data_IF_235734545798
#
_entry.id   IF_235734545798
#
_cell.length_a   1.000
_cell.length_b   1.000
_cell.length_c   1.000
_cell.angle_alpha   90.00
_cell.angle_beta   90.00
_cell.angle_gamma   90.00
#
_symmetry.space_group_name_H-M   'P 1'
#
loop_
_entity.id
_entity.type
_entity.pdbx_description
1 polymer ?
#
# COMPACT_ATOMS: atom_id res chain seq x y z
N UNK A 1 1.93 31.45 14.43
CA UNK A 1 2.73 30.40 15.23
C UNK A 1 4.18 29.86 13.76
N UNK A 2 4.84 29.90 15.20
CA UNK A 2 6.54 29.75 14.52
C UNK A 2 6.43 28.64 13.89
N UNK A 3 7.17 28.13 12.30
CA UNK A 3 7.14 27.01 12.08
C UNK A 3 8.41 26.12 12.69
N UNK A 4 7.40 25.17 13.75
CA UNK A 4 8.72 24.07 14.20
C UNK A 4 9.48 23.43 13.03
N UNK A 5 11.05 23.92 13.36
CA UNK A 5 11.95 23.21 12.16
C UNK A 5 12.48 21.87 13.29
N UNK A 6 12.35 21.39 12.49
CA UNK A 6 12.55 19.56 13.17
C UNK A 6 14.06 19.55 12.28
N UNK A 7 15.06 18.70 13.16
CA UNK A 7 16.16 18.29 12.67
C UNK A 7 16.08 17.30 11.76
N UNK A 8 17.61 17.17 11.11
CA UNK A 8 17.29 16.49 9.52
C UNK A 8 18.64 15.34 9.19
N UNK A 9 19.66 15.70 9.67
CA UNK A 9 20.54 15.16 10.43
C UNK A 9 20.64 13.62 10.81
N UNK A 10 19.46 13.46 11.44
CA UNK A 10 18.86 12.40 12.07
C UNK A 10 17.97 11.38 10.72
N UNK A 11 18.15 12.41 10.01
CA UNK A 11 17.09 11.53 9.19
C UNK A 11 18.25 11.19 7.68
N UNK A 12 17.89 10.02 7.25
CA UNK A 12 18.78 9.50 5.96
C UNK A 12 17.63 9.89 5.14
N UNK A 13 18.56 9.98 4.16
CA UNK A 13 17.64 9.77 2.91
C UNK A 13 17.63 8.85 2.03
N UNK A 14 17.62 7.59 1.45
CA UNK A 14 17.21 6.63 0.32
C UNK A 14 17.35 6.90 -0.86
N UNK A 15 18.30 6.66 -1.95
CA UNK A 15 18.25 6.57 -2.98
C UNK A 15 18.55 5.32 -4.02
N UNK A 16 17.41 4.61 -4.75
CA UNK A 16 17.85 3.62 -5.44
C UNK A 16 18.40 4.44 -6.66
N UNK A 17 19.60 4.09 -7.26
CA UNK A 17 19.61 4.52 -8.49
C UNK A 17 20.29 3.57 -9.97
N UNK A 18 19.28 3.57 -11.11
CA UNK A 18 20.03 2.83 -12.07
C UNK A 18 19.88 3.67 -13.18
N UNK A 19 20.98 3.65 -13.96
CA UNK A 19 21.56 4.92 -14.80
C UNK A 19 21.18 5.82 -14.91
N UNK A 20 21.89 6.65 -13.91
CA UNK A 20 20.88 7.48 -13.23
C UNK A 20 21.68 9.20 -13.99
N UNK A 21 20.97 9.87 -14.00
CA UNK A 21 21.65 11.34 -14.76
C UNK A 21 22.24 12.62 -14.04
N UNK A 22 22.48 13.61 -14.73
CA UNK A 22 22.58 14.72 -14.04
C UNK A 22 21.62 15.43 -12.75
N UNK A 23 20.54 15.07 -12.83
CA UNK A 23 19.57 15.44 -11.88
C UNK A 23 19.34 15.11 -10.61
N UNK A 24 20.11 13.78 -10.56
CA UNK A 24 20.63 12.77 -9.40
C UNK A 24 21.51 13.98 -8.50
N UNK A 25 22.59 14.18 -9.32
CA UNK A 25 23.58 15.07 -8.40
C UNK A 25 23.05 16.64 -7.86
N UNK A 26 22.37 16.84 -9.30
CA UNK A 26 21.45 18.04 -8.20
C UNK A 26 20.69 17.81 -6.80
N UNK A 27 20.41 16.88 -6.95
CA UNK A 27 19.16 16.50 -6.07
C UNK A 27 20.03 15.85 -5.04
N UNK A 28 21.34 15.28 -4.45
CA UNK A 28 22.38 15.09 -3.67
C UNK A 28 22.78 16.75 -3.33
N UNK A 29 22.96 17.25 -3.82
CA UNK A 29 23.42 18.78 -3.79
C UNK A 29 22.73 19.63 -2.60
N UNK A 30 21.40 19.73 -3.16
CA UNK A 30 20.07 20.07 -2.45
C UNK A 30 20.05 19.34 -0.66
N UNK A 31 20.06 18.48 -0.88
CA UNK A 31 19.98 17.47 0.15
C UNK A 31 21.15 17.99 1.16
N UNK A 32 21.91 17.80 0.89
CA UNK A 32 23.66 17.94 1.86
C UNK A 32 23.10 19.21 2.30
N UNK A 33 22.72 19.94 1.41
CA UNK A 33 22.31 21.76 1.84
C UNK A 33 21.58 22.20 2.92
N UNK A 34 20.51 21.20 2.70
CA UNK A 34 19.68 20.40 4.20
C UNK A 34 19.98 20.01 5.23
N UNK A 35 21.31 19.28 4.97
CA UNK A 35 21.67 18.92 6.43
C UNK A 35 21.40 17.23 6.31
N UNK A 36 20.56 16.95 5.37
CA UNK A 36 20.36 15.05 5.32
C UNK A 36 21.18 14.38 5.00
N UNK A 37 21.68 13.17 5.58
CA UNK A 37 22.46 12.50 5.37
C UNK A 37 21.87 10.88 3.99
N UNK A 38 22.76 10.63 3.17
CA UNK A 38 22.25 10.50 2.21
C UNK A 38 22.62 8.95 1.74
N UNK A 39 22.20 8.22 1.68
CA UNK A 39 22.77 6.62 1.02
C UNK A 39 21.62 6.61 -0.55
N UNK A 40 23.09 6.37 -1.26
CA UNK A 40 22.39 5.91 -2.77
C UNK A 40 22.67 4.68 -2.82
N UNK A 41 21.95 4.02 -3.74
CA UNK A 41 22.47 2.51 -3.72
C UNK A 41 22.06 2.56 -5.26
N UNK A 42 23.50 1.96 -6.32
CA UNK A 42 23.76 1.83 -7.70
C UNK A 42 23.34 0.80 -7.99
N UNK A 43 22.05 0.34 -8.38
CA UNK A 43 21.43 -1.14 -8.79
C UNK A 43 22.19 -1.18 -10.20
N UNK A 44 23.74 -1.57 -10.02
CA UNK A 44 24.40 -2.38 -11.26
C UNK A 44 24.28 -1.29 -12.75
N UNK A 45 24.23 -0.35 -12.20
CA UNK A 45 24.21 1.19 -13.95
C UNK A 45 25.40 1.04 -15.27
N UNK A 46 26.38 -0.44 -14.81
CA UNK A 46 27.15 -0.28 -15.46
C UNK A 46 28.35 0.43 -15.59
N UNK A 47 29.65 0.60 -16.38
CA UNK A 47 30.72 1.66 -15.93
C UNK A 47 30.61 2.42 -16.86
N UNK A 48 29.50 2.39 -17.52
CA UNK A 48 29.95 3.92 -18.33
C UNK A 48 29.30 5.17 -17.06
N UNK A 49 28.65 4.90 -15.92
CA UNK A 49 28.08 5.84 -15.14
C UNK A 49 29.20 5.90 -13.96
N UNK A 50 29.80 5.07 -13.74
CA UNK A 50 31.19 5.30 -12.47
C UNK A 50 31.06 6.75 -12.32
N UNK A 51 31.68 7.58 -12.96
CA UNK A 51 31.93 8.98 -12.78
C UNK A 51 31.18 9.69 -12.25
N UNK A 52 29.93 9.11 -12.67
CA UNK A 52 28.80 9.86 -11.72
C UNK A 52 28.00 9.36 -10.46
N UNK A 53 28.56 8.08 -10.45
CA UNK A 53 28.66 7.71 -8.72
C UNK A 53 30.20 8.07 -8.05
N UNK A 54 31.10 8.78 -8.53
CA UNK A 54 32.60 8.76 -8.17
C UNK A 54 31.84 10.40 -7.79
N UNK A 55 31.36 11.07 -8.39
CA UNK A 55 31.20 12.26 -8.35
C UNK A 55 30.09 12.05 -6.80
N UNK A 56 29.02 11.19 -6.85
CA UNK A 56 27.98 11.43 -5.92
C UNK A 56 28.67 10.88 -4.67
N UNK A 57 29.97 10.18 -4.17
CA UNK A 57 30.91 10.29 -3.31
C UNK A 57 31.02 11.59 -2.28
N UNK A 58 30.67 12.42 -2.89
CA UNK A 58 31.52 13.43 -2.44
C UNK A 58 30.29 14.24 -1.78
N UNK A 59 28.92 13.67 -1.99
CA UNK A 59 27.60 14.07 -0.96
C UNK A 59 27.08 13.13 -0.17
N UNK A 60 27.40 12.01 -0.62
CA UNK A 60 26.55 10.33 0.05
C UNK A 60 26.83 9.14 0.30
N UNK A 61 26.62 8.45 0.94
CA UNK A 61 27.51 7.25 1.00
C UNK A 61 26.68 6.06 -0.15
N UNK A 62 27.66 5.53 -0.95
CA UNK A 62 27.48 4.66 -2.24
C UNK A 62 27.68 3.23 -1.71
N UNK A 63 26.28 2.63 -1.86
CA UNK A 63 26.41 1.01 -1.99
C UNK A 63 26.33 0.36 -3.32
N UNK A 64 27.23 -0.24 -3.90
CA UNK A 64 26.84 -0.89 -5.23
C UNK A 64 26.66 -2.42 -5.21
N UNK A 65 25.11 -2.80 -5.96
CA UNK A 65 24.74 -3.82 -6.19
C UNK A 65 25.21 -4.11 -7.62
N UNK A 66 25.95 -5.02 -8.35
CA UNK A 66 26.20 -5.79 -9.08
C UNK A 66 25.79 -7.00 -9.52
N UNK A 67 25.06 -7.73 -10.14
CA UNK A 67 24.64 -7.27 -11.87
C UNK A 67 22.98 -6.25 -10.83
N UNK A 68 22.07 -5.77 -12.02
CA UNK A 68 20.81 -5.08 -11.60
C UNK A 68 20.12 -6.06 -11.06
N UNK A 69 19.68 -5.77 -9.99
CA UNK A 69 18.63 -7.03 -9.54
C UNK A 69 16.92 -5.98 -9.55
N UNK A 70 17.16 -4.74 -9.72
CA UNK A 70 15.78 -3.91 -9.56
C UNK A 70 15.52 -2.91 -8.46
N UNK A 71 14.91 -2.23 -8.49
CA UNK A 71 14.52 -0.69 -7.56
C UNK A 71 14.13 -1.52 -6.03
N UNK A 72 13.49 -3.10 -5.90
CA UNK A 72 13.07 -3.23 -4.73
C UNK A 72 14.39 -3.93 -3.98
N UNK A 73 15.37 -4.25 -5.04
CA UNK A 73 16.11 -5.10 -4.39
C UNK A 73 17.43 -4.17 -3.71
N UNK A 74 17.37 -3.10 -4.19
CA UNK A 74 18.17 -1.68 -3.86
C UNK A 74 17.39 -1.09 -3.03
N UNK A 75 16.21 -1.19 -2.71
CA UNK A 75 15.84 -0.45 -1.07
C UNK A 75 15.95 -1.38 -0.38
N UNK A 76 15.67 -2.42 -0.26
CA UNK A 76 16.02 -3.78 0.85
C UNK A 76 17.69 -3.70 0.99
N UNK A 77 18.81 -3.32 -0.12
CA UNK A 77 19.88 -3.32 0.51
C UNK A 77 20.30 -1.71 1.15
N UNK A 78 19.78 -0.73 0.61
CA UNK A 78 19.78 0.19 1.34
C UNK A 78 18.99 0.41 2.81
N UNK A 79 17.59 -0.19 3.12
CA UNK A 79 17.39 -0.30 4.28
C UNK A 79 17.70 -1.06 5.10
N UNK A 80 18.72 -2.13 4.92
CA UNK A 80 19.59 -3.03 5.37
C UNK A 80 20.61 -2.41 5.68
N UNK A 81 21.44 -1.26 5.37
CA UNK A 81 22.27 -0.69 5.57
C UNK A 81 22.07 0.24 6.70
N UNK A 82 21.01 1.27 6.25
CA UNK A 82 20.24 1.84 7.62
C UNK A 82 20.26 0.95 8.93
N UNK A 83 19.34 0.36 8.58
CA UNK A 83 19.25 -0.61 10.07
C UNK A 83 20.45 -1.51 10.72
N UNK A 84 21.53 -1.69 9.85
CA UNK A 84 23.23 -1.54 10.49
C UNK A 84 23.69 -0.64 11.15
N UNK A 85 23.41 1.02 10.68
CA UNK A 85 23.93 1.96 11.06
C UNK A 85 22.76 3.04 11.39
N UNK A 86 22.30 2.59 12.43
CA UNK A 86 21.02 3.47 13.02
C UNK A 86 21.98 4.58 13.47
N UNK A 87 22.87 4.75 13.98
CA UNK A 87 23.40 5.94 14.75
C UNK A 87 23.09 6.73 15.46
N UNK A 88 22.70 7.84 15.31
CA UNK A 88 21.54 9.13 15.83
C UNK A 88 20.58 8.91 14.80
N UNK A 89 20.37 8.34 14.18
CA UNK A 89 19.19 8.62 13.02
C UNK A 89 18.14 7.53 13.74
N UNK A 90 16.84 8.55 13.38
CA UNK A 90 15.43 8.12 13.90
C UNK A 90 14.61 7.56 13.08
N UNK A 91 15.33 7.93 11.45
CA UNK A 91 14.13 8.43 10.33
C UNK A 91 15.09 7.67 8.99
N UNK A 92 14.03 7.32 8.20
CA UNK A 92 15.17 7.16 6.56
C UNK A 92 13.57 7.50 5.45
N UNK A 93 13.74 8.30 4.77
CA UNK A 93 12.81 8.70 3.77
C UNK A 93 13.44 8.55 2.27
N UNK A 94 12.75 7.53 1.99
CA UNK A 94 13.21 7.35 0.30
C UNK A 94 12.79 8.01 -0.93
N UNK A 95 13.26 8.36 -1.97
CA UNK A 95 12.89 8.93 -2.79
C UNK A 95 14.01 8.54 -4.31
N UNK A 96 13.21 9.27 -5.42
CA UNK A 96 13.67 9.01 -6.77
C UNK A 96 14.75 9.47 -7.10
N UNK A 97 15.66 8.83 -7.91
CA UNK A 97 17.15 9.44 -8.23
C UNK A 97 16.82 10.43 -9.87
N UNK A 98 15.53 10.35 -10.11
CA UNK A 98 15.37 11.11 -11.09
C UNK A 98 14.93 12.36 -10.99
N UNK A 99 14.70 13.48 -9.96
CA UNK A 99 14.62 14.69 -9.62
C UNK A 99 12.89 14.99 -9.84
N UNK A 100 12.25 14.19 -9.77
CA UNK A 100 11.03 14.38 -9.27
C UNK A 100 10.11 14.50 -8.43
N UNK A 101 11.23 14.50 -7.00
CA UNK A 101 10.66 15.04 -6.01
C UNK A 101 11.52 15.99 -5.26
N UNK A 102 10.78 17.06 -5.03
CA UNK A 102 10.66 18.37 -4.41
C UNK A 102 11.78 18.47 -3.14
N UNK A 103 12.66 19.04 -3.00
CA UNK A 103 13.42 19.05 -1.56
C UNK A 103 12.38 19.59 -0.58
N UNK A 104 11.68 20.27 -1.16
CA UNK A 104 10.40 21.06 0.27
C UNK A 104 9.50 19.89 0.34
N UNK A 105 8.90 18.65 -0.39
CA UNK A 105 8.16 17.86 -0.19
C UNK A 105 8.94 16.58 0.74
N UNK A 106 10.19 16.33 0.50
CA UNK A 106 11.22 15.82 1.68
C UNK A 106 11.36 16.39 2.84
N UNK A 107 11.15 17.63 2.93
CA UNK A 107 11.40 18.24 3.96
C UNK A 107 10.27 17.96 4.62
N UNK A 108 8.93 18.24 4.60
CA UNK A 108 7.44 18.11 4.80
C UNK A 108 7.38 16.75 5.22
N UNK A 109 7.88 15.63 4.43
CA UNK A 109 7.99 14.00 5.28
C UNK A 109 8.49 14.14 6.02
N UNK A 110 9.82 14.88 6.15
CA UNK A 110 10.86 14.44 7.80
C UNK A 110 9.69 15.69 8.53
N UNK A 111 9.33 16.67 8.61
CA UNK A 111 8.89 17.37 9.63
C UNK A 111 7.51 16.49 9.67
N UNK A 112 6.99 16.04 9.14
CA UNK A 112 6.01 14.80 9.26
C UNK A 112 5.86 13.52 10.41
N UNK A 113 7.02 13.18 10.29
CA UNK A 113 7.77 12.16 10.90
C UNK A 113 7.75 12.10 11.86
N UNK A 114 8.53 13.33 12.20
CA UNK A 114 9.30 13.77 13.45
C UNK A 114 7.88 13.94 14.63
N UNK A 115 6.71 14.33 13.81
CA UNK A 115 5.44 14.83 14.52
C UNK A 115 4.85 14.25 15.12
N UNK A 116 4.75 12.72 14.14
CA UNK A 116 3.77 12.02 14.27
C UNK A 116 4.73 10.26 14.71
N UNK A 117 5.94 10.42 14.34
CA UNK A 117 6.68 8.83 14.65
C UNK A 117 6.18 7.76 14.10
N UNK A 118 5.10 7.96 13.11
CA UNK A 118 4.88 6.55 12.17
C UNK A 118 5.25 6.78 10.28
N UNK A 119 5.10 5.86 9.51
CA UNK A 119 5.13 5.85 8.33
C UNK A 119 4.59 6.72 7.65
N UNK A 120 5.18 7.97 7.24
CA UNK A 120 4.69 9.02 5.82
C UNK A 120 4.57 8.83 4.76
N UNK A 121 3.55 8.92 3.82
CA UNK A 121 3.23 8.41 2.81
C UNK A 121 3.22 9.87 1.54
N UNK A 122 4.15 9.99 0.42
CA UNK A 122 3.92 11.25 0.13
C UNK A 122 2.51 10.62 -1.08
N UNK A 123 1.89 11.46 -1.84
CA UNK A 123 0.62 11.16 -1.96
C UNK A 123 0.51 12.90 -3.06
N UNK A 124 0.35 12.35 -4.75
CA UNK A 124 0.44 13.24 -5.55
C UNK A 124 -1.15 13.80 -5.80
N UNK A 125 -1.64 14.87 -6.21
CA UNK A 125 -2.61 15.29 -6.75
C UNK A 125 -2.98 14.62 -7.83
N UNK A 126 -3.64 13.60 -8.28
CA UNK A 126 -4.14 13.43 -9.97
C UNK A 126 -5.35 14.02 -10.66
N UNK A 127 -5.18 15.12 -10.87
CA UNK A 127 -5.45 16.40 -12.00
C UNK A 127 -5.93 15.94 -13.30
N UNK A 128 -6.54 16.70 -13.84
CA UNK A 128 -6.87 16.34 -15.17
C UNK A 128 -5.58 16.28 -16.30
N UNK A 129 -4.28 16.79 -15.71
CA UNK A 129 -2.87 16.80 -16.40
C UNK A 129 -2.20 15.81 -16.51
N UNK A 130 -2.47 14.90 -15.43
CA UNK A 130 -1.92 13.46 -15.60
C UNK A 130 -2.83 12.74 -16.59
N UNK A 131 -1.98 11.69 -17.36
CA UNK A 131 -2.02 11.06 -18.38
C UNK A 131 -3.63 9.89 -18.36
N UNK A 132 -4.11 9.67 -19.00
CA UNK A 132 -5.48 8.61 -18.73
C UNK A 132 -5.11 7.53 -18.59
N UNK A 133 -4.11 7.16 -19.03
CA UNK A 133 -3.38 5.39 -18.93
C UNK A 133 -3.25 4.98 -17.68
N UNK A 134 -1.97 6.06 -16.89
CA UNK A 134 -1.71 6.41 -15.81
C UNK A 134 -2.58 6.17 -14.87
N UNK A 135 -3.30 7.15 -14.42
CA UNK A 135 -4.75 7.85 -13.95
C UNK A 135 -5.82 6.13 -13.89
N UNK A 136 -6.01 5.41 -15.18
CA UNK A 136 -6.69 4.24 -14.66
C UNK A 136 -5.67 2.99 -14.31
N UNK A 137 -4.86 3.30 -14.60
CA UNK A 137 -3.91 2.17 -13.79
C UNK A 137 -4.13 2.17 -12.03
N UNK A 138 -3.77 3.66 -11.59
CA UNK A 138 -3.56 3.83 -10.27
C UNK A 138 -5.15 3.73 -10.07
N UNK A 139 -6.63 3.91 -10.39
CA UNK A 139 -7.99 3.81 -9.93
C UNK A 139 -7.73 2.34 -9.75
N UNK A 140 -7.22 1.32 -10.66
CA UNK A 140 -7.69 -0.16 -10.46
C UNK A 140 -6.83 -0.69 -9.11
N UNK A 141 -5.70 -0.31 -9.67
CA UNK A 141 -4.80 -0.42 -7.94
C UNK A 141 -5.09 -0.37 -6.61
N UNK A 142 -5.55 1.37 -6.89
CA UNK A 142 -6.49 1.61 -5.34
C UNK A 142 -7.58 0.60 -5.19
N UNK A 143 -8.76 0.09 -6.39
CA UNK A 143 -9.52 -0.31 -5.88
C UNK A 143 -9.11 -1.29 -5.31
N UNK A 144 -8.61 -2.13 -5.97
CA UNK A 144 -8.47 -3.75 -5.71
C UNK A 144 -7.62 -3.91 -4.02
N UNK A 145 -6.66 -2.85 -4.18
CA UNK A 145 -6.28 -2.69 -3.04
C UNK A 145 -7.09 -2.21 -1.89
N UNK A 146 -7.66 -1.11 -1.71
CA UNK A 146 -8.87 -0.70 -1.15
C UNK A 146 -9.69 -1.91 -0.17
N UNK A 147 -10.34 -2.47 -1.47
CA UNK A 147 -10.98 -4.26 -1.01
C UNK A 147 -10.70 -4.89 -0.52
N UNK A 148 -9.23 -4.92 -0.31
CA UNK A 148 -8.05 -5.97 0.36
C UNK A 148 -8.16 -5.77 1.78
N UNK A 149 -7.20 -4.47 1.75
CA UNK A 149 -7.19 -3.86 3.35
C UNK A 149 -8.03 -2.88 3.49
N UNK A 150 -9.75 -2.65 3.21
CA UNK A 150 -9.92 -2.07 3.80
C UNK A 150 -10.08 -0.44 4.59
N UNK A 151 -8.89 0.06 3.94
CA UNK A 151 -8.34 1.37 4.01
C UNK A 151 -7.70 2.07 2.79
N UNK A 152 -8.06 3.15 2.80
CA UNK A 152 -7.94 4.10 1.54
C UNK A 152 -6.61 4.85 1.40
N UNK A 153 -5.54 4.40 0.65
CA UNK A 153 -4.96 5.48 0.43
C UNK A 153 -4.53 6.44 -0.83
N UNK A 154 -4.47 7.76 -1.03
CA UNK A 154 -4.90 7.90 -2.19
C UNK A 154 -3.61 7.89 -3.32
N UNK A 155 -2.47 7.62 -3.36
CA UNK A 155 -1.32 7.69 -3.94
C UNK A 155 -0.72 5.69 -3.53
N UNK A 156 -0.71 5.37 -4.15
CA UNK A 156 -0.24 3.61 -3.79
C UNK A 156 1.32 3.66 -4.05
N UNK A 157 1.46 4.93 -5.31
CA UNK A 157 2.87 4.13 -6.46
C UNK A 157 3.77 5.51 -6.22
N UNK A 158 3.44 6.44 -5.41
CA UNK A 158 4.90 7.32 -4.75
C UNK A 158 5.88 6.39 -4.19
N UNK A 159 6.97 6.68 -4.99
CA UNK A 159 8.19 6.29 -4.03
C UNK A 159 8.54 7.13 -3.00
N UNK A 160 8.33 8.66 -2.69
CA UNK A 160 8.58 8.82 -1.97
C UNK A 160 8.00 9.21 -0.46
N UNK A 161 8.29 7.79 0.64
CA UNK A 161 7.60 7.37 1.54
C UNK A 161 9.00 7.95 3.14
N UNK A 162 8.40 7.92 3.89
CA UNK A 162 9.40 7.95 5.01
C UNK A 162 8.87 7.40 6.26
N UNK A 163 9.75 6.48 6.71
CA UNK A 163 9.68 5.33 8.15
C UNK A 163 10.70 5.85 9.12
N UNK A 164 10.30 5.87 10.45
CA UNK A 164 11.18 5.45 11.48
C UNK A 164 11.64 4.42 11.13
N UNK A 165 13.22 4.25 11.83
CA UNK A 165 13.89 3.22 11.74
C UNK A 165 13.78 1.85 11.98
N UNK A 166 12.86 1.86 13.66
CA UNK A 166 12.20 1.06 14.42
C UNK A 166 11.52 0.04 13.10
N UNK A 167 10.81 0.35 12.50
CA UNK A 167 9.71 -0.03 11.39
C UNK A 167 10.52 -0.87 10.42
N UNK A 168 11.60 -0.01 10.08
CA UNK A 168 12.35 -0.95 9.07
C UNK A 168 13.15 -1.96 8.91
N UNK A 169 13.19 -2.71 9.84
CA UNK A 169 13.57 -4.06 9.70
C UNK A 169 12.10 -4.90 9.14
N UNK A 170 11.13 -4.24 9.58
CA UNK A 170 10.03 -5.42 8.97
C UNK A 170 9.78 -5.19 7.61
N UNK A 171 10.04 -4.43 7.11
CA UNK A 171 10.33 -3.81 5.51
C UNK A 171 11.08 -4.49 4.65
N UNK A 172 12.83 -4.99 5.57
CA UNK A 172 13.66 -5.53 4.54
C UNK A 172 13.27 -6.76 4.11
N UNK A 173 12.75 -8.00 4.77
CA UNK A 173 12.17 -8.80 4.55
C UNK A 173 10.97 -9.52 3.73
N UNK A 174 10.47 -8.40 3.39
CA UNK A 174 9.21 -8.32 1.76
C UNK A 174 9.99 -8.61 0.73
N UNK A 175 8.96 -9.87 0.26
CA UNK A 175 9.61 -10.14 -1.11
C UNK A 175 9.07 -8.92 -2.27
N UNK A 176 9.90 -9.14 -3.05
CA UNK A 176 10.07 -8.64 -4.42
C UNK A 176 11.24 -7.40 -4.94
N UNK A 177 11.36 -8.02 -5.35
CA UNK A 177 12.78 -7.01 -6.46
C UNK A 177 12.83 -5.82 -7.63
N UNK A 178 11.64 -5.66 -8.04
CA UNK A 178 11.05 -4.74 -8.54
C UNK A 178 10.68 -3.64 -8.28
N UNK A 179 9.18 -2.90 -9.05
CA UNK A 179 8.33 -1.94 -8.33
C UNK A 179 7.17 -2.58 -7.48
N UNK A 180 7.38 -3.67 -7.17
CA UNK A 180 6.01 -4.56 -6.48
C UNK A 180 6.44 -5.05 -5.31
N UNK A 181 7.42 -4.47 -4.19
CA UNK A 181 8.43 -4.32 -3.80
C UNK A 181 7.80 -3.06 -2.53
N UNK A 182 7.49 -2.12 -3.67
CA UNK A 182 6.74 -0.64 -3.02
C UNK A 182 5.17 -1.03 -2.28
N UNK A 183 4.96 -1.87 -3.32
CA UNK A 183 3.13 -2.67 -3.46
C UNK A 183 3.16 -3.12 -1.87
N UNK A 184 4.28 -4.18 -1.94
CA UNK A 184 4.20 -5.17 -0.67
C UNK A 184 4.92 -4.60 0.71
N UNK A 185 5.71 -3.22 0.57
CA UNK A 185 5.47 -2.17 1.55
C UNK A 185 3.82 -2.05 2.15
N UNK A 186 3.30 -1.27 1.36
CA UNK A 186 2.01 -1.11 1.22
C UNK A 186 1.07 -1.48 2.19
N UNK A 187 0.99 -2.85 1.50
CA UNK A 187 -0.01 -3.75 1.91
C UNK A 187 0.29 -4.33 3.10
N UNK A 188 1.57 -4.65 3.45
CA UNK A 188 2.16 -5.32 4.50
C UNK A 188 2.02 -4.23 5.86
N UNK A 189 1.93 -2.64 5.44
CA UNK A 189 1.45 -1.77 6.44
C UNK A 189 0.12 -1.60 7.10
N UNK A 190 -0.54 -1.43 6.05
CA UNK A 190 -2.23 -2.14 6.34
C UNK A 190 -2.35 -3.20 6.56
N UNK A 191 -2.19 -4.60 6.52
CA UNK A 191 -2.05 -6.03 7.25
C UNK A 191 -1.80 -6.03 8.67
N UNK A 192 -0.68 -4.98 8.78
CA UNK A 192 0.50 -5.05 10.47
C UNK A 192 -0.73 -3.58 10.72
N UNK A 193 -2.07 -3.29 10.26
CA UNK A 193 -1.88 -1.98 11.08
C UNK A 193 -1.39 -0.88 11.53
N UNK A 194 -0.03 -0.98 11.08
CA UNK A 194 0.76 0.11 11.27
C UNK A 194 0.18 1.68 11.02
N UNK A 195 0.38 2.44 12.02
CA UNK A 195 0.28 3.81 12.01
C UNK A 195 0.96 4.63 10.76
N UNK A 196 -0.15 5.11 9.59
CA UNK A 196 0.83 5.88 8.58
C UNK A 196 -0.10 7.47 8.40
N UNK A 197 0.60 8.02 8.29
CA UNK A 197 -0.21 9.57 7.48
C UNK A 197 -0.28 9.41 5.80
N UNK A 198 -0.53 10.67 5.52
CA UNK A 198 -0.65 10.97 3.82
C UNK A 198 -0.27 12.21 4.02
N UNK A 199 0.94 13.12 3.06
CA UNK A 199 1.47 14.37 3.02
C UNK A 199 1.30 14.35 1.41
N UNK A 200 0.62 15.51 1.24
CA UNK A 200 0.06 16.12 -0.24
C UNK A 200 1.65 16.15 -0.54
N UNK A 201 2.12 16.28 -1.78
CA UNK A 201 3.48 16.35 -3.43
C UNK A 201 2.71 16.93 -4.34
N UNK A 202 3.91 17.54 -4.57
CA UNK A 202 3.70 18.31 -5.85
C UNK A 202 4.09 17.17 -6.95
N UNK A 203 3.37 16.86 -7.96
CA UNK A 203 3.65 16.33 -9.34
C UNK A 203 4.32 16.94 -10.18
N UNK A 204 6.02 16.64 -10.45
CA UNK A 204 6.67 17.40 -11.34
C UNK A 204 7.02 16.08 -12.25
N UNK A 205 6.85 16.35 -13.76
CA UNK A 205 6.58 16.11 -14.40
C UNK A 205 7.92 16.15 -15.27
N UNK A 206 9.25 15.56 -15.46
CA UNK A 206 10.23 15.99 -16.50
C UNK A 206 10.19 15.20 -17.63
N UNK A 207 10.13 15.92 -18.92
CA UNK A 207 10.38 15.26 -20.14
C UNK A 207 9.45 14.13 -20.53
N UNK A 208 8.06 13.76 -20.06
CA UNK A 208 7.50 13.17 -20.32
C UNK A 208 7.96 12.02 -19.99
N UNK A 209 8.23 11.58 -18.51
CA UNK A 209 8.99 10.54 -18.43
C UNK A 209 9.91 9.42 -18.67
N UNK A 210 10.87 10.50 -19.29
CA UNK A 210 11.86 9.51 -20.12
C UNK A 210 13.06 9.26 -19.49
N UNK A 211 13.40 9.48 -18.75
CA UNK A 211 14.39 8.25 -17.08
C UNK A 211 13.92 7.64 -16.15
N UNK A 212 12.21 7.43 -16.51
CA UNK A 212 11.49 6.51 -15.87
C UNK A 212 12.03 5.06 -16.54
N UNK A 213 12.15 3.93 -15.78
CA UNK A 213 12.33 2.64 -16.16
C UNK A 213 11.84 1.58 -15.89
N UNK A 214 10.71 1.91 -15.75
CA UNK A 214 9.32 1.38 -15.13
C UNK A 214 8.62 1.11 -17.04
N UNK A 215 8.43 -0.45 -16.81
CA UNK A 215 7.82 -1.35 -17.84
C UNK A 215 6.49 -1.54 -17.91
N UNK A 216 5.73 -0.62 -18.22
CA UNK A 216 4.25 -0.63 -18.14
C UNK A 216 3.84 -1.99 -17.77
N UNK A 217 3.85 -2.71 -19.03
CA UNK A 217 3.06 -4.06 -19.05
C UNK A 217 3.66 -5.04 -17.65
N UNK A 218 5.05 -5.26 -17.62
CA UNK A 218 5.65 -6.55 -17.16
C UNK A 218 4.85 -5.89 -15.48
N UNK A 219 5.64 -4.40 -14.73
CA UNK A 219 6.09 -4.07 -13.66
C UNK A 219 4.27 -3.84 -13.34
N UNK A 220 3.31 -3.72 -14.11
CA UNK A 220 1.90 -3.96 -13.79
C UNK A 220 1.49 -4.99 -13.67
N UNK A 221 1.80 -5.76 -14.34
CA UNK A 221 1.69 -7.32 -14.12
C UNK A 221 2.17 -7.76 -12.79
N UNK A 222 3.56 -7.68 -12.67
CA UNK A 222 3.98 -7.50 -11.54
C UNK A 222 3.32 -7.15 -10.04
N UNK A 223 2.90 -5.73 -9.92
CA UNK A 223 2.33 -5.23 -9.01
C UNK A 223 0.96 -5.55 -8.82
N UNK A 224 0.14 -5.94 -9.54
CA UNK A 224 -1.00 -6.50 -9.75
C UNK A 224 -1.19 -7.95 -8.79
N UNK A 225 0.06 -8.87 -9.29
CA UNK A 225 0.09 -10.17 -9.09
C UNK A 225 0.77 -10.16 -7.14
N UNK A 226 0.66 -9.01 -7.03
CA UNK A 226 1.30 -8.56 -6.05
C UNK A 226 0.11 -8.15 -4.87
N UNK A 227 -0.97 -7.49 -5.18
CA UNK A 227 -2.15 -7.11 -4.75
C UNK A 227 -3.28 -8.51 -4.45
N UNK A 228 -2.89 -9.50 -5.90
CA UNK A 228 -3.90 -10.78 -5.83
C UNK A 228 -2.89 -12.20 -4.76
N UNK A 229 -2.18 -11.52 -4.40
CA UNK A 229 -1.12 -12.37 -3.84
C UNK A 229 -2.00 -12.42 -1.92
N UNK A 230 -2.41 -11.19 -2.12
CA UNK A 230 -2.97 -10.48 -0.68
C UNK A 230 -4.37 -10.98 -0.75
N UNK A 231 -5.24 -11.40 -1.71
CA UNK A 231 -6.50 -11.22 -2.45
C UNK A 231 -6.66 -12.70 -2.20
N UNK A 232 -5.87 -13.66 -2.55
CA UNK A 232 -6.11 -14.92 -3.03
C UNK A 232 -7.09 -15.66 -1.86
N UNK A 233 -6.82 -15.53 -0.55
CA UNK A 233 -7.54 -16.52 0.88
C UNK A 233 -8.70 -15.78 0.57
N UNK A 234 -9.45 -14.50 0.69
CA UNK A 234 -10.32 -13.95 0.82
C UNK A 234 -11.92 -14.55 -0.46
N UNK A 235 -10.88 -14.66 -1.78
CA UNK A 235 -10.92 -15.09 -3.00
C UNK A 235 -11.79 -16.22 -2.34
N UNK A 236 -10.54 -17.53 -2.53
CA UNK A 236 -10.80 -18.75 -2.23
C UNK A 236 -11.84 -18.81 -0.74
N UNK A 237 -11.81 -18.28 0.04
CA UNK A 237 -12.48 -18.49 1.12
C UNK A 237 -14.17 -18.21 0.37
N UNK A 238 -14.51 -17.28 -0.57
CA UNK A 238 -15.60 -16.99 -1.42
C UNK A 238 -16.27 -18.14 -2.19
N UNK A 239 -15.35 -18.29 -3.41
CA UNK A 239 -15.58 -19.51 -3.80
C UNK A 239 -15.43 -20.45 -3.49
N UNK A 240 -14.88 -21.16 -2.29
CA UNK A 240 -15.91 -22.40 -1.39
C UNK A 240 -17.06 -22.26 -0.55
N UNK A 241 -17.68 -21.27 -0.51
CA UNK A 241 -18.67 -20.76 0.06
C UNK A 241 -19.62 -20.93 -1.23
N UNK A 242 -19.51 -20.16 -2.39
CA UNK A 242 -20.45 -20.68 -3.35
C UNK A 242 -20.49 -22.25 -4.00
N UNK A 243 -19.22 -22.94 -4.06
CA UNK A 243 -19.45 -24.14 -4.39
C UNK A 243 -20.06 -24.77 -3.52
N UNK A 244 -19.75 -24.25 -2.33
CA UNK A 244 -20.52 -25.41 -1.16
C UNK A 244 -21.86 -25.26 -0.87
N UNK A 245 -22.65 -24.15 -1.37
CA UNK A 245 -23.97 -23.61 -1.21
C UNK A 245 -24.58 -24.24 -2.56
N UNK A 246 -23.96 -24.36 -3.55
CA UNK A 246 -24.14 -24.53 -4.88
C UNK A 246 -24.59 -26.52 -4.89
N UNK A 247 -23.43 -27.04 -4.34
CA UNK A 247 -23.45 -28.32 -3.61
C UNK A 247 -24.69 -28.69 -2.94
N UNK A 248 -24.78 -27.75 -1.86
CA UNK A 248 -26.05 -27.93 -0.80
C UNK A 248 -27.25 -28.03 -1.85
N UNK A 249 -27.91 -27.17 -2.75
CA UNK A 249 -28.73 -26.53 -3.39
C UNK A 249 -29.23 -27.84 -4.04
N UNK A 250 -28.30 -28.90 -4.85
CA UNK A 250 -28.22 -29.53 -5.64
C UNK A 250 -28.70 -30.66 -5.10
N UNK A 251 -28.21 -31.27 -3.62
CA UNK A 251 -28.33 -32.44 -2.78
C UNK A 251 -30.04 -32.22 -2.06
N UNK A 252 -29.91 -30.59 -1.79
CA UNK A 252 -31.52 -30.94 -1.13
C UNK A 252 -32.05 -29.67 -1.58
N UNK A 253 -32.88 -29.57 -2.90
CA UNK A 253 -33.75 -28.56 -3.55
C UNK A 253 -34.49 -27.77 -2.31
N UNK A 254 -35.19 -28.32 -1.52
CA UNK A 254 -36.30 -28.38 -0.80
C UNK A 254 -35.80 -28.02 0.78
N UNK A 255 -34.37 -27.54 1.27
CA UNK A 255 -34.03 -27.13 2.15
C UNK A 255 -34.11 -25.51 2.46
N UNK A 256 -35.24 -25.12 3.55
CA UNK A 256 -35.91 -24.18 3.87
C UNK A 256 -34.40 -23.20 4.13
N UNK A 257 -35.64 -21.75 4.17
CA UNK A 257 -34.21 -20.74 4.53
C UNK A 257 -33.82 -20.88 5.94
N UNK A 258 -34.43 -21.33 6.43
CA UNK A 258 -33.43 -21.60 8.72
C UNK A 258 -32.14 -22.75 7.79
N UNK A 259 -32.10 -23.59 6.98
CA UNK A 259 -30.79 -24.17 6.74
C UNK A 259 -29.51 -23.41 6.53
N UNK A 260 -30.26 -22.24 5.30
CA UNK A 260 -29.58 -21.83 4.49
C UNK A 260 -28.77 -20.43 5.57
N UNK A 261 -29.36 -20.07 6.62
CA UNK A 261 -29.55 -19.22 7.43
C UNK A 261 -28.36 -19.84 8.27
N UNK A 262 -28.45 -20.97 9.05
CA UNK A 262 -27.48 -21.90 9.45
C UNK A 262 -26.40 -21.50 8.77
N UNK A 263 -25.82 -21.95 7.45
CA UNK A 263 -24.75 -22.14 7.18
C UNK A 263 -24.28 -21.14 6.61
N UNK A 264 -24.90 -19.68 6.56
CA UNK A 264 -24.14 -18.76 6.45
C UNK A 264 -23.76 -18.14 7.92
N UNK A 265 -24.29 -18.24 8.90
CA UNK A 265 -23.80 -18.44 10.29
C UNK A 265 -22.38 -18.94 10.66
N UNK A 266 -22.59 -20.57 10.22
CA UNK A 266 -21.41 -21.18 10.12
C UNK A 266 -20.26 -20.73 9.20
N UNK A 267 -20.41 -20.48 8.08
CA UNK A 267 -19.37 -19.74 7.56
C UNK A 267 -18.76 -18.62 7.80
N UNK A 268 -20.02 -17.93 8.70
CA UNK A 268 -19.23 -16.17 9.22
C UNK A 268 -17.88 -16.62 10.84
N UNK A 269 -18.59 -17.92 10.94
CA UNK A 269 -17.46 -18.69 12.37
C UNK A 269 -15.95 -19.02 12.00
N UNK A 270 -16.49 -19.60 10.29
CA UNK A 270 -15.30 -20.04 10.17
C UNK A 270 -14.23 -19.10 9.51
N UNK A 271 -14.88 -17.92 9.04
CA UNK A 271 -14.03 -17.09 8.90
C UNK A 271 -13.79 -15.96 9.78
N UNK A 272 -14.63 -16.11 10.92
CA UNK A 272 -13.71 -15.31 11.76
C UNK A 272 -12.36 -15.98 12.58
N UNK A 273 -12.51 -17.61 12.56
CA UNK A 273 -11.86 -18.69 13.37
C UNK A 273 -10.80 -18.22 12.34
N UNK A 274 -10.68 -18.31 11.16
CA UNK A 274 -9.97 -18.25 10.29
C UNK A 274 -9.04 -16.67 10.03
N UNK A 275 -9.98 -15.44 10.33
CA UNK A 275 -9.19 -14.56 10.82
C UNK A 275 -8.25 -14.57 11.55
N UNK A 276 -9.39 -15.34 13.24
CA UNK A 276 -8.65 -14.85 14.01
C UNK A 276 -6.75 -15.71 13.75
N UNK A 277 -7.02 -16.75 13.30
CA UNK A 277 -5.84 -17.68 12.74
C UNK A 277 -5.13 -17.26 12.59
N UNK A 278 -5.17 -16.38 11.26
CA UNK A 278 -4.48 -15.39 10.44
C UNK A 278 -4.17 -14.23 11.06
N UNK A 279 -4.28 -13.46 12.44
CA UNK A 279 -4.36 -12.63 12.90
C UNK A 279 -3.35 -13.04 14.34
N UNK A 280 -3.32 -14.40 14.64
CA UNK A 280 -2.61 -15.07 15.27
C UNK A 280 -0.95 -15.54 14.97
N UNK A 281 -0.88 -15.49 13.68
CA UNK A 281 0.44 -16.22 13.10
C UNK A 281 1.00 -14.89 12.25
N UNK A 282 0.05 -13.68 12.79
CA UNK A 282 1.02 -12.22 12.44
C UNK A 282 0.53 -11.00 13.45
N UNK A 283 0.88 -11.40 14.61
CA UNK A 283 0.85 -10.75 16.02
C UNK A 283 1.22 -9.54 15.82
N UNK A 284 0.60 -8.64 16.02
CA UNK A 284 0.39 -6.81 15.38
C UNK A 284 0.42 -7.28 17.01
N UNK A 285 1.41 -5.99 17.82
CA UNK A 285 1.55 -5.58 19.41
C UNK A 285 0.44 -5.21 19.91
N UNK A 286 -0.83 -4.71 19.24
CA UNK A 286 -1.78 -3.97 20.13
C UNK A 286 -3.23 -4.68 19.47
N UNK A 287 -3.34 -5.83 20.01
CA UNK A 287 -5.08 -6.72 19.85
C UNK A 287 -5.88 -5.86 20.71
N UNK A 288 -6.53 -4.40 20.52
CA UNK A 288 -7.07 -3.56 21.48
C UNK A 288 -8.75 -3.29 20.64
N UNK A 289 -8.80 -2.07 21.31
CA UNK A 289 -10.31 -1.51 20.77
C UNK A 289 -10.60 -1.61 19.25
N UNK A 290 -9.32 -1.10 18.59
CA UNK A 290 -9.62 -1.40 16.96
C UNK A 290 -9.82 -2.97 16.45
N UNK A 291 -9.58 -3.85 17.28
CA UNK A 291 -9.74 -5.52 16.52
C UNK A 291 -11.20 -5.67 16.95
N UNK A 292 -11.90 -4.98 18.35
CA UNK A 292 -12.89 -5.25 18.09
C UNK A 292 -14.01 -4.08 17.28
N UNK A 293 -13.56 -2.90 16.80
CA UNK A 293 -14.36 -2.31 15.54
C UNK A 293 -14.30 -3.17 14.81
N UNK A 294 -13.35 -3.77 14.29
CA UNK A 294 -13.02 -4.57 12.67
C UNK A 294 -14.08 -5.80 13.18
N UNK A 295 -14.20 -6.27 13.79
CA UNK A 295 -14.89 -7.33 14.07
C UNK A 295 -16.53 -7.19 13.83
N UNK A 296 -16.96 -5.86 14.92
CA UNK A 296 -18.27 -5.20 14.52
C UNK A 296 -18.30 -5.41 13.14
N UNK A 297 -17.58 -4.05 12.47
CA UNK A 297 -17.72 -3.60 11.25
C UNK A 297 -17.74 -5.20 9.74
N UNK A 298 -17.29 -6.17 10.43
CA UNK A 298 -17.63 -7.77 9.44
C UNK A 298 -18.17 -8.46 9.66
N UNK A 299 -19.10 -8.30 10.96
CA UNK A 299 -20.14 -8.86 11.43
C UNK A 299 -21.63 -7.92 10.73
N UNK A 300 -21.57 -6.68 10.82
CA UNK A 300 -22.49 -5.70 10.42
C UNK A 300 -22.57 -6.05 8.89
N UNK A 301 -21.48 -6.50 8.33
CA UNK A 301 -21.46 -6.36 6.68
C UNK A 301 -21.92 -7.86 6.41
N UNK A 302 -21.28 -8.84 6.90
CA UNK A 302 -21.60 -10.22 6.60
C UNK A 302 -22.98 -10.34 6.93
N UNK A 303 -23.63 -9.24 7.96
CA UNK A 303 -25.25 -9.83 8.08
C UNK A 303 -25.79 -8.63 6.79
N UNK A 304 -25.25 -8.00 6.20
CA UNK A 304 -25.91 -7.19 5.53
C UNK A 304 -26.31 -7.88 4.31
N UNK A 305 -25.16 -8.31 3.53
CA UNK A 305 -24.74 -9.70 2.57
C UNK A 305 -25.61 -10.61 2.68
N UNK A 306 -25.94 -11.35 3.73
CA UNK A 306 -27.00 -12.18 4.38
C UNK A 306 -28.07 -11.87 3.76
N UNK A 307 -28.67 -10.80 4.36
CA UNK A 307 -30.16 -10.01 4.46
C UNK A 307 -30.35 -9.87 2.93
N UNK A 308 -29.37 -9.47 1.83
CA UNK A 308 -29.32 -9.25 0.42
C UNK A 308 -30.09 -10.51 -0.31
N UNK A 309 -28.38 -11.40 0.06
CA UNK A 309 -29.08 -13.02 -0.67
C UNK A 309 -29.85 -13.80 -0.10
N UNK A 310 -30.76 -13.22 0.80
CA UNK A 310 -32.19 -13.34 1.31
C UNK A 310 -32.95 -12.89 0.26
N UNK A 311 -32.98 -11.85 0.39
CA UNK A 311 -34.25 -11.18 -0.46
C UNK A 311 -34.14 -11.16 -2.01
N UNK A 312 -32.82 -11.89 -2.35
CA UNK A 312 -32.46 -12.10 -3.81
C UNK A 312 -33.19 -13.29 -4.16
N UNK A 313 -32.89 -14.14 -3.27
CA UNK A 313 -33.34 -15.46 -3.25
C UNK A 313 -34.64 -15.85 -3.14
N UNK A 314 -35.30 -15.03 -2.42
CA UNK A 314 -36.30 -14.76 -2.54
C UNK A 314 -37.52 -14.62 -3.84
N UNK A 315 -36.73 -13.42 -4.47
CA UNK A 315 -37.16 -13.30 -5.71
C UNK A 315 -36.29 -14.05 -6.68
N UNK A 316 -35.73 -14.76 -7.05
CA UNK A 316 -35.16 -15.62 -7.72
C UNK A 316 -35.51 -16.92 -7.98
N UNK A 317 -35.90 -17.76 -6.99
CA UNK A 317 -36.16 -18.87 -6.73
C UNK A 317 -37.19 -19.37 -7.58
N UNK A 318 -38.55 -18.47 -7.96
CA UNK A 318 -39.36 -19.25 -9.03
C UNK A 318 -39.02 -19.26 -10.35
N UNK A 319 -37.78 -18.55 -10.84
CA UNK A 319 -36.95 -18.50 -12.23
C UNK A 319 -36.04 -19.08 -12.39
N UNK A 320 -35.43 -19.65 -11.85
CA UNK A 320 -33.85 -20.13 -11.29
C UNK A 320 -33.94 -21.54 -10.28
N UNK A 321 -33.05 -22.69 -10.57
CA UNK A 321 -33.42 -23.50 -9.86
C UNK A 321 -31.97 -23.72 -8.56
N UNK A 322 -30.86 -22.81 -9.32
CA UNK A 322 -29.76 -22.34 -8.26
C UNK A 322 -29.87 -21.20 -7.75
N UNK A 323 -30.93 -20.57 -7.28
CA UNK A 323 -31.35 -19.24 -7.02
C UNK A 323 -30.60 -18.65 -5.88
N UNK A 324 -29.97 -19.72 -4.88
CA UNK A 324 -29.51 -19.29 -3.62
C UNK A 324 -27.66 -18.85 -4.02
N UNK A 325 -26.80 -19.78 -4.57
CA UNK A 325 -25.35 -19.27 -4.88
C UNK A 325 -25.41 -18.76 -5.65
N UNK A 326 -26.34 -18.07 -6.83
CA UNK A 326 -26.60 -16.93 -7.65
C UNK A 326 -27.13 -15.53 -6.80
N UNK A 327 -27.84 -15.86 -5.73
CA UNK A 327 -28.48 -14.37 -4.85
C UNK A 327 -27.21 -14.34 -4.10
N UNK A 328 -26.18 -14.88 -3.35
CA UNK A 328 -25.01 -15.43 -2.79
C UNK A 328 -24.22 -13.85 -3.49
N UNK A 329 -24.02 -14.55 -4.73
CA UNK A 329 -22.75 -14.32 -5.39
C UNK A 329 -22.87 -12.90 -5.71
N UNK A 330 -24.41 -12.67 -6.64
CA UNK A 330 -24.48 -10.97 -6.37
C UNK A 330 -24.61 -9.61 -5.38
N UNK A 331 -24.76 -10.42 -4.02
CA UNK A 331 -24.64 -9.83 -2.43
C UNK A 331 -23.26 -9.73 -2.60
N UNK A 332 -22.06 -10.25 -2.68
CA UNK A 332 -21.06 -10.59 -2.49
C UNK A 332 -20.50 -9.32 -3.32
N UNK A 333 -20.54 -9.21 -4.50
CA UNK A 333 -20.48 -8.39 -5.73
C UNK A 333 -21.06 -6.82 -5.60
N UNK A 334 -22.39 -6.57 -4.75
CA UNK A 334 -22.61 -5.32 -4.60
C UNK A 334 -22.10 -5.01 -3.06
N UNK A 335 -21.61 -5.77 -1.69
CA UNK A 335 -20.85 -5.46 -1.10
C UNK A 335 -19.35 -5.09 -1.31
N UNK A 336 -18.78 -5.93 -2.59
CA UNK A 336 -17.58 -5.32 -3.21
C UNK A 336 -17.73 -3.81 -3.66
N UNK A 337 -18.40 -3.28 -4.36
CA UNK A 337 -18.99 -2.22 -4.66
C UNK A 337 -19.46 -1.17 -3.89
N UNK A 338 -19.86 -1.40 -2.06
CA UNK A 338 -19.92 -0.57 -1.34
C UNK A 338 -19.13 -0.43 -0.56
N UNK A 339 -17.78 -0.97 -0.57
CA UNK A 339 -16.86 -0.84 0.35
C UNK A 339 -15.68 0.27 -0.14
N UNK A 340 -15.77 0.27 -1.52
CA UNK A 340 -14.93 1.48 -2.30
C UNK A 340 -15.08 2.51 -1.62
N UNK A 341 -16.40 3.29 -2.17
CA UNK A 341 -17.06 4.50 -1.39
C UNK A 341 -17.17 4.60 0.03
N UNK A 342 -17.36 3.79 0.83
CA UNK A 342 -16.93 3.96 2.29
C UNK A 342 -15.77 3.92 3.05
N UNK A 343 -14.98 2.97 2.01
CA UNK A 343 -13.30 3.46 2.77
C UNK A 343 -12.96 5.08 2.34
N UNK A 344 -13.53 5.16 1.14
CA UNK A 344 -13.09 7.11 0.46
C UNK A 344 -13.24 7.70 1.70
N UNK A 345 -15.20 7.72 1.93
CA UNK A 345 -15.81 8.73 2.95
C UNK A 345 -15.03 8.40 3.98
N UNK A 346 -14.30 7.53 4.55
CA UNK A 346 -13.76 7.55 6.33
C UNK A 346 -12.57 8.34 5.73
N UNK A 347 -11.80 7.60 5.23
CA UNK A 347 -10.66 8.76 4.24
C UNK A 347 -10.42 10.36 4.33
N UNK A 348 -11.89 10.66 3.60
CA UNK A 348 -12.04 11.91 3.09
C UNK A 348 -12.48 12.98 4.48
N UNK A 349 -13.07 11.73 5.42
CA UNK A 349 -13.42 12.60 6.86
C UNK A 349 -12.18 12.79 7.45
N UNK A 350 -11.15 11.77 7.71
CA UNK A 350 -9.88 11.58 8.18
C UNK A 350 -9.27 13.01 8.09
N UNK A 351 -9.05 13.17 6.76
CA UNK A 351 -8.31 14.29 5.94
C UNK A 351 -8.97 15.55 5.90
N UNK A 352 -10.39 15.68 6.12
CA UNK A 352 -10.70 17.19 6.37
C UNK A 352 -9.95 17.81 7.66
N UNK A 353 -10.29 17.37 9.03
CA UNK A 353 -10.04 17.37 10.19
C UNK A 353 -8.17 17.62 10.05
N UNK A 354 -7.19 17.05 9.09
CA UNK A 354 -5.71 17.47 8.90
C UNK A 354 -5.58 18.53 8.27
N UNK A 355 -6.58 19.00 7.50
CA UNK A 355 -6.41 20.28 6.53
C UNK A 355 -6.82 21.30 7.53
N UNK A 356 -7.75 21.46 8.25
CA UNK A 356 -8.54 22.35 8.99
C UNK A 356 -7.25 22.45 9.87
N UNK A 357 -6.79 21.88 11.29
CA UNK A 357 -5.58 21.90 11.92
C UNK A 357 -4.06 22.83 11.56
N UNK A 358 -4.19 22.40 10.11
CA UNK A 358 -3.20 23.06 9.62
C UNK A 358 -3.44 24.44 8.45
N UNK A 359 -4.74 25.08 8.57
CA UNK A 359 -4.98 26.36 8.26
C UNK A 359 -5.67 27.24 9.42
N UNK A 360 -5.54 27.19 10.68
CA UNK A 360 -5.19 27.90 11.78
C UNK A 360 -3.76 27.99 12.41
#
# INVERSE_FOLDING_TARGET
>A
MEKVSYPRNDTYILIPAYKPDHLMIELLVKLKKENFDIVVVNDGSGEEYDEVFKKAEEYATILHQNPNKGKGAALRLGFSYVNLHPDNHNYVITCDADGQHAVEDIIRINDKLHETDCVVLGSRKFDKSVPKRSRNGNFMSRLCRTYLTKEYIQDDQCGLRGFPIKDVFNITTLPGDHYEYEMNVICNLQIKRLKFEEVQIETIYLDNNKSSHFKPSLDTFRIQRTIWSYAITPLTCALLSIGMLTVLTLIWPNVGLYTYMFLGLAYLFYYQVFIGVTAFMWPTKKMGRRTLIEGCYFTIKTLLIFVISTVLYELLKPYVPIAMPIAYTIALLVSFLINFPLAYLVWKVKNRYVVKYNKE
#
